data_IF_760361053771
#
_entry.id   IF_760361053771
#
_cell.length_a   1.000
_cell.length_b   1.000
_cell.length_c   1.000
_cell.angle_alpha   90.00
_cell.angle_beta   90.00
_cell.angle_gamma   90.00
#
_symmetry.space_group_name_H-M   'P 1'
#
loop_
_entity.id
_entity.type
_entity.pdbx_description
1 polymer ?
#
# COMPACT_ATOMS: atom_id res chain seq x y z
N UNK A 1 -12.01 18.00 6.87
CA UNK A 1 -14.00 18.21 6.63
C UNK A 1 -13.95 18.77 5.49
N UNK A 2 -14.92 17.86 4.51
CA UNK A 2 -15.15 18.45 3.19
C UNK A 2 -16.00 19.42 3.17
N UNK A 3 -15.86 20.45 1.98
CA UNK A 3 -17.04 21.47 1.68
C UNK A 3 -17.58 21.90 0.51
N UNK A 4 -18.15 21.81 0.05
CA UNK A 4 -18.33 21.93 -1.54
C UNK A 4 -19.34 22.66 -1.67
N UNK A 5 -18.51 24.20 -2.81
CA UNK A 5 -19.20 25.43 -2.89
C UNK A 5 -20.67 24.94 -4.00
N UNK A 6 -21.33 25.43 -3.85
CA UNK A 6 -22.90 25.33 -4.70
C UNK A 6 -22.77 26.43 -5.76
N UNK A 7 -22.82 25.76 -7.05
CA UNK A 7 -22.02 26.82 -8.77
C UNK A 7 -22.84 28.23 -8.85
N UNK A 8 -24.39 27.42 -8.17
CA UNK A 8 -25.32 28.74 -8.37
C UNK A 8 -25.02 30.00 -7.46
N UNK A 9 -24.28 29.56 -6.51
CA UNK A 9 -24.28 30.51 -5.31
C UNK A 9 -22.65 31.43 -5.36
N UNK A 10 -21.88 30.65 -5.89
CA UNK A 10 -20.26 30.94 -6.00
C UNK A 10 -19.69 30.45 -7.61
N UNK A 11 -20.05 31.16 -8.28
CA UNK A 11 -20.16 31.40 -9.65
C UNK A 11 -18.61 32.29 -10.15
N UNK A 12 -17.63 31.59 -10.41
CA UNK A 12 -16.40 32.18 -10.90
C UNK A 12 -15.41 32.06 -9.59
N UNK A 13 -14.13 31.82 -10.15
CA UNK A 13 -12.50 31.72 -9.17
C UNK A 13 -13.04 32.80 -7.99
N UNK A 14 -13.16 33.83 -8.33
CA UNK A 14 -12.98 34.90 -6.94
C UNK A 14 -13.39 34.95 -6.29
N UNK A 15 -14.91 34.89 -6.45
CA UNK A 15 -15.67 34.31 -5.14
C UNK A 15 -15.62 32.91 -4.04
N UNK A 16 -15.13 31.81 -5.38
CA UNK A 16 -14.81 30.64 -4.12
C UNK A 16 -13.38 30.83 -3.28
N UNK A 17 -12.50 31.53 -3.99
CA UNK A 17 -11.13 32.18 -3.20
C UNK A 17 -11.44 33.00 -1.86
N UNK A 18 -12.46 34.21 -2.12
CA UNK A 18 -13.28 35.22 -1.10
C UNK A 18 -12.96 34.41 -0.03
N UNK A 19 -14.35 33.30 -0.11
CA UNK A 19 -14.58 32.31 1.08
C UNK A 19 -14.12 31.45 1.61
N UNK A 20 -13.49 30.74 0.92
CA UNK A 20 -12.20 30.50 1.73
C UNK A 20 -11.00 30.90 2.28
N UNK A 21 -10.45 32.10 1.60
CA UNK A 21 -9.53 32.72 2.53
C UNK A 21 -10.33 33.12 3.68
N UNK A 22 -11.32 33.36 4.16
CA UNK A 22 -12.38 34.57 4.78
C UNK A 22 -12.72 33.13 5.98
N UNK A 23 -12.60 31.94 5.51
CA UNK A 23 -13.09 30.26 6.17
C UNK A 23 -12.03 30.14 6.84
N UNK A 24 -11.02 30.48 6.58
CA UNK A 24 -9.35 30.00 6.81
C UNK A 24 -9.05 30.71 7.87
N UNK A 25 -8.64 32.15 7.83
CA UNK A 25 -9.08 33.54 8.66
C UNK A 25 -9.58 32.82 9.80
N UNK A 26 -11.22 33.27 9.79
CA UNK A 26 -12.27 32.77 11.13
C UNK A 26 -11.32 31.41 11.74
N UNK A 27 -11.44 30.08 10.98
CA UNK A 27 -10.93 28.98 12.07
C UNK A 27 -10.10 29.19 12.73
N UNK A 28 -8.96 29.78 11.66
CA UNK A 28 -7.28 29.99 13.05
C UNK A 28 -7.62 30.92 14.05
N UNK A 29 -8.62 32.00 14.37
CA UNK A 29 -9.62 32.19 15.34
C UNK A 29 -9.89 31.81 16.85
N UNK A 30 -10.44 29.99 16.41
CA UNK A 30 -10.79 29.24 17.20
C UNK A 30 -9.92 29.06 18.49
N UNK A 31 -10.21 29.03 19.52
CA UNK A 31 -9.28 28.42 20.74
C UNK A 31 -8.77 27.58 20.64
N UNK A 32 -7.64 27.55 20.53
CA UNK A 32 -7.47 25.53 20.45
C UNK A 32 -6.59 25.43 19.43
N UNK A 33 -7.04 25.99 18.31
CA UNK A 33 -6.62 25.65 16.47
C UNK A 33 -4.78 26.38 16.87
N UNK A 34 -4.23 25.12 16.55
CA UNK A 34 -2.85 25.80 16.06
C UNK A 34 -2.70 26.17 14.76
N UNK A 35 -3.60 25.29 13.48
CA UNK A 35 -3.21 25.73 12.32
C UNK A 35 -4.59 25.05 11.29
N UNK A 36 -4.59 25.94 10.10
CA UNK A 36 -5.97 25.42 9.23
C UNK A 36 -5.01 26.03 7.83
N UNK A 37 -5.50 25.16 7.25
CA UNK A 37 -5.51 24.88 5.70
C UNK A 37 -6.63 24.50 4.58
N UNK A 38 -5.96 24.56 3.67
CA UNK A 38 -7.20 23.55 2.58
C UNK A 38 -5.98 22.99 2.13
N UNK A 39 -6.59 22.03 0.94
CA UNK A 39 -6.41 21.04 0.17
C UNK A 39 -7.77 20.34 -0.66
N UNK A 40 -7.32 20.49 -1.78
CA UNK A 40 -8.46 19.77 -3.05
C UNK A 40 -8.08 18.35 -2.67
N UNK A 41 -7.37 17.51 -2.23
CA UNK A 41 -7.05 15.84 -1.92
C UNK A 41 -6.13 16.07 -0.54
N UNK A 42 -6.37 14.67 0.03
CA UNK A 42 -5.86 14.65 1.31
C UNK A 42 -5.28 13.46 1.22
N UNK A 43 -3.92 12.92 2.38
CA UNK A 43 -2.99 11.65 1.86
C UNK A 43 -3.71 10.60 1.52
N UNK A 44 -2.97 10.12 0.65
CA UNK A 44 -4.02 8.35 0.39
C UNK A 44 -4.90 8.30 0.00
N UNK A 45 -5.49 9.24 -0.59
CA UNK A 45 -6.84 9.18 -1.58
C UNK A 45 -6.19 10.34 -2.54
N UNK A 46 -5.63 9.52 -3.96
CA UNK A 46 -5.40 10.06 -5.00
C UNK A 46 -6.99 10.71 -5.90
N UNK A 47 -6.97 12.29 -5.67
CA UNK A 47 -8.65 12.58 -5.96
C UNK A 47 -7.97 12.44 -7.68
N UNK A 48 -6.81 13.03 -8.47
CA UNK A 48 -6.50 13.54 -9.61
C UNK A 48 -5.13 13.15 -10.08
N UNK A 49 -5.00 12.89 -10.99
CA UNK A 49 -3.99 13.16 -12.09
C UNK A 49 -4.10 13.65 -13.34
N UNK A 50 -2.56 14.30 -13.63
CA UNK A 50 -2.79 15.40 -14.53
C UNK A 50 -1.39 15.07 -15.62
N UNK A 51 -1.54 14.88 -16.48
CA UNK A 51 -0.13 14.81 -17.62
C UNK A 51 1.32 16.06 -17.73
N UNK A 52 2.22 16.32 -17.17
CA UNK A 52 3.05 17.34 -17.45
C UNK A 52 4.24 16.70 -17.83
N UNK A 53 4.54 18.05 -18.12
CA UNK A 53 6.06 17.99 -19.09
C UNK A 53 7.21 19.12 -18.43
N UNK A 54 7.86 18.19 -17.33
CA UNK A 54 9.14 18.89 -16.56
C UNK A 54 9.99 19.18 -18.12
N UNK A 55 10.64 20.58 -17.29
CA UNK A 55 11.81 21.40 -18.34
C UNK A 55 13.09 20.13 -18.15
N UNK A 56 13.18 19.91 -19.68
CA UNK A 56 14.53 19.33 -19.95
C UNK A 56 14.47 18.03 -20.28
N UNK A 57 12.69 17.60 -20.48
CA UNK A 57 12.28 16.24 -20.90
C UNK A 57 12.10 16.17 -22.47
N UNK A 58 12.23 15.49 -23.28
CA UNK A 58 11.70 15.36 -24.27
C UNK A 58 10.68 15.69 -24.74
N UNK A 59 10.50 17.14 -25.58
CA UNK A 59 8.99 17.21 -26.00
C UNK A 59 8.08 15.91 -26.77
N UNK A 60 7.10 15.60 -26.23
CA UNK A 60 6.74 14.60 -26.38
C UNK A 60 4.65 15.15 -26.70
N UNK A 61 4.02 14.57 -27.16
CA UNK A 61 2.46 14.85 -27.50
C UNK A 61 1.74 14.52 -25.65
N UNK A 62 0.62 15.36 -25.97
CA UNK A 62 0.11 15.49 -24.30
C UNK A 62 -0.12 13.83 -23.86
N UNK A 63 -0.89 13.30 -24.33
CA UNK A 63 -0.64 11.64 -24.26
C UNK A 63 0.67 10.61 -23.74
N UNK A 64 1.44 11.45 -24.18
CA UNK A 64 2.90 10.52 -23.96
C UNK A 64 3.54 11.08 -22.51
N UNK A 65 3.08 12.58 -22.58
CA UNK A 65 3.59 12.97 -20.82
C UNK A 65 3.57 12.03 -19.85
N UNK A 66 4.71 12.32 -18.96
CA UNK A 66 4.39 11.32 -17.35
C UNK A 66 3.09 12.03 -16.85
N UNK A 67 2.61 10.85 -15.96
CA UNK A 67 1.83 11.63 -15.05
C UNK A 67 1.54 12.23 -13.75
N UNK A 68 1.40 13.03 -13.38
CA UNK A 68 1.53 13.30 -11.88
C UNK A 68 0.37 13.39 -10.61
N UNK A 69 0.33 13.39 -9.39
CA UNK A 69 -1.04 13.27 -8.64
C UNK A 69 -0.79 15.15 -8.73
N UNK A 70 -1.85 15.44 -8.77
CA UNK A 70 -2.32 17.08 -8.54
C UNK A 70 -2.82 17.43 -7.82
N UNK A 71 -2.94 18.17 -6.84
CA UNK A 71 -3.62 18.80 -5.78
C UNK A 71 -3.19 20.45 -5.67
N UNK A 72 -4.10 21.21 -4.95
CA UNK A 72 -4.30 22.54 -5.15
C UNK A 72 -4.75 22.90 -3.41
N UNK A 73 -3.48 23.82 -3.14
CA UNK A 73 -3.53 23.96 -1.55
C UNK A 73 -3.31 25.44 -1.37
N UNK A 74 -4.18 25.58 -0.03
CA UNK A 74 -4.11 27.36 0.34
C UNK A 74 -2.60 27.28 1.27
N UNK A 75 -2.01 29.02 1.56
CA UNK A 75 -0.68 28.98 2.02
C UNK A 75 -0.94 28.25 3.51
N UNK A 76 0.06 27.97 3.86
CA UNK A 76 0.28 27.42 4.97
C UNK A 76 -0.76 25.82 5.38
N UNK A 77 -0.65 25.04 4.23
CA UNK A 77 -0.76 23.50 4.41
C UNK A 77 -0.06 22.89 4.66
N UNK A 78 1.20 23.57 4.25
CA UNK A 78 2.59 22.39 4.82
C UNK A 78 2.90 22.77 6.37
N UNK A 79 2.60 23.05 6.65
CA UNK A 79 2.94 23.94 8.01
C UNK A 79 1.52 22.91 8.68
N UNK A 80 0.19 23.19 8.53
CA UNK A 80 -0.93 22.47 8.75
C UNK A 80 -0.19 21.05 8.91
N UNK A 81 0.30 20.36 8.33
CA UNK A 81 0.30 18.78 7.57
C UNK A 81 1.66 18.35 8.01
N UNK A 82 2.49 19.33 8.59
CA UNK A 82 3.43 18.76 8.69
C UNK A 82 4.65 18.22 7.91
N UNK A 83 4.30 18.62 6.50
CA UNK A 83 5.34 18.09 5.41
C UNK A 83 6.10 19.32 5.55
N UNK A 84 7.13 18.29 5.68
CA UNK A 84 9.06 19.10 4.82
C UNK A 84 8.66 19.83 4.32
N UNK A 85 9.32 21.23 4.02
CA UNK A 85 9.94 22.16 3.15
C UNK A 85 11.40 21.64 2.61
N UNK A 86 11.68 21.18 1.84
CA UNK A 86 12.87 20.79 1.23
C UNK A 86 14.10 21.15 0.58
N UNK A 87 13.03 22.27 -0.33
CA UNK A 87 14.00 23.32 -0.78
C UNK A 87 12.87 24.29 -1.38
N UNK A 88 13.56 25.51 -1.49
CA UNK A 88 12.68 26.71 -2.17
C UNK A 88 11.56 27.28 -1.16
N UNK A 89 10.96 27.84 -1.21
CA UNK A 89 9.59 28.46 -0.02
C UNK A 89 8.16 27.86 -0.57
N UNK A 90 7.46 28.26 0.34
CA UNK A 90 6.08 27.38 0.18
C UNK A 90 5.24 28.82 -0.30
N UNK A 91 3.87 28.08 -0.50
CA UNK A 91 3.49 29.73 -1.62
C UNK A 91 2.67 30.70 -0.51
N UNK A 92 2.96 31.69 -1.00
CA UNK A 92 2.37 33.09 -0.41
C UNK A 92 1.49 33.49 -1.19
N UNK A 93 0.27 34.49 -0.36
CA UNK A 93 -0.78 34.83 -0.34
C UNK A 93 -0.85 35.84 -1.20
N UNK A 94 0.31 36.55 -2.15
CA UNK A 94 0.46 36.71 -3.06
C UNK A 94 0.96 36.07 -4.42
N UNK A 95 0.81 34.75 -4.48
CA UNK A 95 0.57 33.75 -5.48
C UNK A 95 -0.66 33.75 -5.79
N UNK A 96 -1.26 34.90 -6.28
CA UNK A 96 -2.69 34.62 -6.63
C UNK A 96 -2.83 34.71 -8.38
N UNK A 97 -3.97 34.47 -8.91
CA UNK A 97 -4.48 34.67 -10.22
C UNK A 97 -3.67 35.27 -11.11
N UNK A 98 -3.60 36.52 -10.99
CA UNK A 98 -2.78 37.51 -11.48
C UNK A 98 -1.24 37.50 -11.91
N UNK A 99 -0.65 36.63 -10.07
CA UNK A 99 0.48 36.21 -10.21
C UNK A 99 1.27 35.26 -11.63
N UNK A 100 2.67 35.08 -11.52
CA UNK A 100 3.32 34.27 -12.89
C UNK A 100 2.45 32.94 -11.59
N UNK A 101 2.42 31.68 -13.33
CA UNK A 101 1.99 30.59 -12.35
C UNK A 101 3.26 29.87 -11.46
N UNK A 102 2.86 29.40 -10.54
CA UNK A 102 3.95 28.60 -9.80
C UNK A 102 3.32 27.11 -8.88
N UNK A 103 4.16 26.68 -9.08
CA UNK A 103 3.96 25.32 -8.48
C UNK A 103 5.36 24.32 -7.60
N UNK A 104 4.67 23.48 -6.70
CA UNK A 104 5.56 22.94 -5.85
C UNK A 104 5.49 21.68 -5.95
N UNK A 105 6.60 20.83 -6.09
CA UNK A 105 6.57 19.03 -6.20
C UNK A 105 6.94 18.76 -5.26
N UNK A 106 7.12 17.42 -5.03
CA UNK A 106 7.21 16.42 -4.16
C UNK A 106 8.85 15.94 -4.70
N UNK A 107 9.59 15.27 -3.29
CA UNK A 107 10.76 15.16 -3.23
C UNK A 107 10.96 13.75 -4.30
N UNK A 108 10.29 13.28 -4.50
CA UNK A 108 9.90 11.86 -5.34
C UNK A 108 10.19 12.33 -6.63
N UNK A 109 9.13 13.14 -7.23
CA UNK A 109 9.45 14.31 -8.72
C UNK A 109 10.22 15.09 -9.09
N UNK A 110 11.34 15.53 -8.03
CA UNK A 110 12.63 16.21 -7.94
C UNK A 110 13.38 14.89 -7.96
N UNK A 111 13.46 13.92 -7.58
CA UNK A 111 14.40 12.90 -7.71
C UNK A 111 14.16 12.17 -9.14
N UNK A 112 13.03 11.92 -9.66
CA UNK A 112 12.63 11.48 -10.44
C UNK A 112 13.02 12.29 -11.95
N UNK A 113 12.91 13.49 -11.87
CA UNK A 113 12.90 14.24 -13.07
C UNK A 113 14.51 15.66 -13.08
N UNK A 114 14.73 15.59 -11.70
CA UNK A 114 15.76 16.23 -11.67
C UNK A 114 16.58 15.23 -10.52
N UNK A 115 17.55 14.59 -11.30
CA UNK A 115 18.52 13.90 -9.99
C UNK A 115 19.50 14.50 -9.81
N UNK A 116 20.22 15.39 -10.17
CA UNK A 116 21.53 16.31 -10.62
C UNK A 116 21.24 17.77 -10.17
N UNK A 117 20.10 17.88 -10.37
CA UNK A 117 19.51 19.37 -10.61
C UNK A 117 18.72 20.31 -9.37
N UNK A 118 19.15 21.74 -9.22
CA UNK A 118 18.13 22.25 -8.58
C UNK A 118 16.56 22.55 -9.05
N UNK A 119 15.69 21.64 -9.10
CA UNK A 119 14.25 22.04 -9.58
C UNK A 119 13.52 22.99 -9.44
N UNK A 120 13.95 23.81 -8.62
CA UNK A 120 13.45 25.51 -7.82
C UNK A 120 14.08 26.52 -9.10
N UNK A 121 13.06 27.14 -9.49
CA UNK A 121 13.36 27.95 -10.85
C UNK A 121 13.24 28.13 -12.37
N UNK A 122 12.59 25.80 -12.30
CA UNK A 122 12.64 25.28 -13.59
C UNK A 122 11.28 25.31 -14.04
N UNK A 123 10.65 25.16 -14.90
CA UNK A 123 9.23 25.17 -15.22
C UNK A 123 9.06 23.70 -15.39
N UNK A 124 7.48 23.55 -15.86
CA UNK A 124 6.63 22.64 -15.64
C UNK A 124 5.32 23.05 -16.78
N UNK A 125 5.41 22.08 -17.65
CA UNK A 125 3.95 22.26 -18.61
C UNK A 125 2.82 21.24 -17.93
N UNK A 126 2.23 21.90 -16.90
CA UNK A 126 0.89 21.33 -16.37
C UNK A 126 -0.47 20.90 -17.36
N UNK A 127 -0.36 19.69 -17.70
CA UNK A 127 -1.63 18.99 -18.50
C UNK A 127 -1.99 19.92 -19.89
N UNK A 128 -3.07 20.60 -20.09
CA UNK A 128 -3.26 21.56 -21.43
C UNK A 128 -2.60 23.12 -20.86
N UNK A 129 -2.19 23.30 -19.81
CA UNK A 129 -2.41 24.95 -19.43
C UNK A 129 -0.90 25.24 -20.78
N UNK A 130 -1.22 26.42 -21.38
CA UNK A 130 -0.65 27.38 -22.20
C UNK A 130 0.36 28.05 -21.91
N UNK A 131 0.79 28.26 -20.37
CA UNK A 131 1.97 28.53 -19.62
C UNK A 131 2.66 28.08 -19.19
N UNK A 132 4.09 27.65 -18.95
CA UNK A 132 4.44 26.67 -18.44
C UNK A 132 4.53 27.37 -16.53
N UNK A 133 4.51 26.20 -15.80
CA UNK A 133 4.60 27.01 -14.38
C UNK A 133 5.81 27.00 -13.88
N UNK A 134 6.47 27.82 -12.94
CA UNK A 134 7.63 27.73 -12.11
C UNK A 134 7.69 27.02 -10.98
N UNK A 135 8.47 26.42 -10.76
CA UNK A 135 8.90 25.51 -9.39
C UNK A 135 9.28 26.19 -8.57
N UNK A 136 8.61 26.62 -7.27
CA UNK A 136 9.02 27.08 -6.66
C UNK A 136 9.41 26.53 -4.96
N UNK A 137 8.78 25.43 -4.80
CA UNK A 137 9.70 24.72 -3.91
C UNK A 137 9.07 23.21 -4.24
N UNK A 138 9.62 22.42 -3.35
CA UNK A 138 9.54 21.23 -2.97
C UNK A 138 9.56 20.75 -1.79
N UNK A 139 8.09 19.74 -1.87
CA UNK A 139 8.30 19.51 -0.08
C UNK A 139 8.34 17.68 -0.11
N UNK A 140 8.26 17.68 1.69
CA UNK A 140 8.71 15.84 1.62
C UNK A 140 7.76 14.84 0.95
N UNK A 141 8.04 13.98 1.04
CA UNK A 141 7.25 12.74 0.09
C UNK A 141 6.02 12.67 1.39
N UNK A 142 4.70 12.53 0.70
CA UNK A 142 3.32 12.39 1.34
C UNK A 142 2.65 10.67 0.83
N UNK A 143 2.51 10.00 1.29
CA UNK A 143 1.86 8.88 0.95
C UNK A 143 0.65 9.22 0.09
N UNK A 144 0.65 9.33 -0.97
CA UNK A 144 -0.26 10.19 -1.86
C UNK A 144 -1.63 9.37 -3.15
N UNK A 145 -1.02 8.14 -2.85
CA UNK A 145 -1.96 7.02 -3.50
C UNK A 145 -2.77 6.05 -2.49
N UNK A 146 -1.65 5.15 -1.92
CA UNK A 146 -2.18 4.17 -0.27
C UNK A 146 -1.63 4.03 0.28
N UNK A 147 -1.52 3.45 1.15
CA UNK A 147 -0.78 3.05 2.36
C UNK A 147 0.27 2.59 2.54
N UNK A 148 -0.12 1.25 1.25
CA UNK A 148 0.70 0.31 0.83
C UNK A 148 1.79 0.84 -0.33
N UNK A 149 1.44 1.70 -1.19
CA UNK A 149 2.11 2.00 -2.79
C UNK A 149 3.13 3.01 -2.20
N UNK A 150 3.89 3.01 -3.31
CA UNK A 150 5.24 4.01 -3.63
C UNK A 150 4.51 5.02 -3.67
N UNK A 151 5.21 6.19 -3.02
CA UNK A 151 4.77 7.26 -3.15
C UNK A 151 5.13 7.88 -4.80
N UNK A 152 3.68 8.74 -5.39
CA UNK A 152 4.33 8.58 -6.77
C UNK A 152 4.54 10.29 -6.88
N UNK A 153 5.27 10.83 -8.26
CA UNK A 153 5.12 12.41 -8.44
C UNK A 153 4.19 12.81 -8.54
N UNK A 154 4.58 14.02 -7.27
CA UNK A 154 3.34 14.81 -7.39
C UNK A 154 3.54 16.39 -7.52
N UNK A 155 2.84 16.80 -7.87
CA UNK A 155 2.43 18.60 -8.14
C UNK A 155 1.49 19.44 -6.94
N UNK A 156 1.62 20.17 -6.50
CA UNK A 156 0.70 20.92 -5.88
C UNK A 156 0.79 22.50 -6.41
N UNK A 157 -0.15 22.95 -6.47
CA UNK A 157 -0.56 24.06 -7.19
C UNK A 157 -1.64 25.34 -6.44
N UNK A 158 -0.99 26.83 -6.38
CA UNK A 158 -1.62 27.20 -5.22
C UNK A 158 -3.91 27.25 -5.45
N UNK A 159 -4.10 27.30 -4.46
CA UNK A 159 -5.56 27.32 -4.57
C UNK A 159 -6.08 28.44 -5.29
N UNK A 160 -5.47 29.79 -5.16
CA UNK A 160 -5.61 31.05 -5.63
C UNK A 160 -5.67 31.19 -7.01
N UNK A 161 -4.61 30.22 -8.29
CA UNK A 161 -4.55 29.80 -9.33
C UNK A 161 -5.35 29.15 -9.92
N UNK A 162 -5.92 27.89 -9.21
CA UNK A 162 -6.87 26.89 -10.01
C UNK A 162 -7.84 26.45 -8.74
N UNK A 163 -8.78 27.54 -8.37
CA UNK A 163 -9.62 26.94 -6.99
C UNK A 163 -10.64 25.89 -7.79
N UNK A 164 -10.64 25.27 -6.70
CA UNK A 164 -11.94 23.98 -7.03
C UNK A 164 -13.57 24.36 -5.97
N UNK A 165 -14.39 24.05 -6.81
CA UNK A 165 -15.23 23.84 -5.83
C UNK A 165 -15.50 23.38 -4.54
N UNK A 166 -14.94 21.72 -4.39
CA UNK A 166 -14.73 20.64 -3.86
C UNK A 166 -13.80 20.43 -3.07
N UNK A 167 -13.20 21.63 -1.71
CA UNK A 167 -12.05 21.33 -1.15
C UNK A 167 -12.33 20.48 0.39
N UNK A 168 -11.11 20.23 0.80
CA UNK A 168 -11.13 19.85 2.19
C UNK A 168 -10.61 20.95 3.15
N UNK A 169 -11.67 21.37 4.08
CA UNK A 169 -10.64 21.87 5.46
C UNK A 169 -9.48 21.15 6.54
N UNK A 170 -8.63 21.57 6.36
CA UNK A 170 -7.30 20.98 7.18
C UNK A 170 -7.41 21.71 8.43
N UNK A 171 -7.33 20.99 9.82
CA UNK A 171 -7.34 21.95 10.69
C UNK A 171 -6.70 20.83 11.79
N UNK A 172 -6.01 21.78 12.65
CA UNK A 172 -4.46 20.79 13.23
C UNK A 172 -4.80 21.54 15.12
N UNK A 173 -5.64 20.91 15.80
CA UNK A 173 -5.54 21.28 16.82
C UNK A 173 -4.53 20.54 18.07
N UNK A 174 -4.77 21.68 19.35
CA UNK A 174 -3.60 21.60 20.12
C UNK A 174 -4.30 20.63 21.32
N UNK A 175 -5.60 20.28 21.09
CA UNK A 175 -6.05 19.14 21.57
C UNK A 175 -7.02 17.96 20.86
N UNK A 176 -7.75 16.69 21.30
CA UNK A 176 -8.62 16.01 20.89
C UNK A 176 -9.53 16.52 19.50
N UNK A 177 -9.33 15.88 18.49
CA UNK A 177 -10.09 16.81 17.27
C UNK A 177 -11.03 16.79 17.51
N UNK A 178 -12.06 16.07 17.97
CA UNK A 178 -13.52 15.37 18.42
C UNK A 178 -14.03 16.52 18.62
N UNK A 179 -13.73 17.65 20.02
CA UNK A 179 -14.03 18.15 20.19
C UNK A 179 -13.47 19.57 19.87
N UNK A 180 -13.50 20.37 18.69
CA UNK A 180 -13.29 21.32 18.23
C UNK A 180 -14.44 21.23 17.00
N UNK A 181 -14.97 19.85 16.50
CA UNK A 181 -15.62 19.72 15.30
C UNK A 181 -16.91 20.74 15.12
N UNK A 182 -17.38 21.29 16.49
CA UNK A 182 -18.86 22.20 16.67
C UNK A 182 -18.71 23.64 16.28
N UNK A 183 -17.00 23.64 17.24
CA UNK A 183 -17.01 25.33 16.87
C UNK A 183 -16.11 25.48 15.65
N UNK A 184 -15.72 24.49 14.55
CA UNK A 184 -15.06 24.71 13.74
C UNK A 184 -16.27 24.94 12.53
N UNK A 185 -17.83 23.78 12.89
CA UNK A 185 -18.98 24.07 12.05
C UNK A 185 -19.56 25.00 11.87
N UNK A 186 -19.24 25.22 13.25
CA UNK A 186 -20.19 26.71 13.46
C UNK A 186 -19.36 28.07 12.98
N UNK A 187 -17.95 27.94 12.40
CA UNK A 187 -17.45 29.37 12.00
C UNK A 187 -18.13 29.32 10.15
N UNK A 188 -17.98 27.84 9.44
CA UNK A 188 -18.73 27.41 8.05
C UNK A 188 -20.33 27.83 8.45
N UNK A 189 -21.09 27.84 8.89
CA UNK A 189 -22.11 28.12 9.06
C UNK A 189 -22.55 29.76 9.23
N UNK A 190 -21.72 30.38 9.89
CA UNK A 190 -21.46 31.90 10.18
C UNK A 190 -21.57 32.36 8.78
N UNK A 191 -20.36 31.99 7.97
CA UNK A 191 -19.96 32.63 6.73
C UNK A 191 -21.53 31.96 5.67
N UNK A 192 -21.60 31.41 5.51
CA UNK A 192 -22.60 30.03 4.81
C UNK A 192 -23.41 29.55 5.78
N UNK A 193 -24.47 30.05 5.98
CA UNK A 193 -25.80 29.02 6.46
C UNK A 193 -26.58 27.50 5.63
N UNK A 194 -26.29 27.62 4.46
CA UNK A 194 -26.99 26.78 3.47
C UNK A 194 -25.87 26.12 3.15
N UNK A 195 -24.41 25.83 3.82
CA UNK A 195 -23.29 25.28 3.45
C UNK A 195 -23.14 23.99 3.87
N UNK A 196 -23.35 22.83 3.62
CA UNK A 196 -22.74 21.70 4.36
C UNK A 196 -21.79 21.26 4.58
N UNK A 197 -21.40 20.48 5.79
CA UNK A 197 -20.09 20.53 6.27
C UNK A 197 -19.80 18.58 6.31
N UNK A 198 -19.46 18.25 5.43
CA UNK A 198 -19.46 16.88 5.00
C UNK A 198 -18.40 16.20 5.28
N UNK A 199 -18.35 14.77 5.59
CA UNK A 199 -16.89 14.15 5.71
C UNK A 199 -16.31 14.59 6.76
N UNK A 200 -16.74 14.97 8.18
CA UNK A 200 -15.51 15.12 9.24
C UNK A 200 -15.00 13.64 10.20
N UNK A 201 -13.80 14.10 9.29
CA UNK A 201 -12.50 13.04 9.89
C UNK A 201 -11.50 13.30 10.68
N UNK A 202 -11.02 12.25 11.37
CA UNK A 202 -9.56 12.59 12.12
C UNK A 202 -8.61 11.99 11.10
N UNK A 203 -7.51 12.74 10.85
CA UNK A 203 -6.59 11.95 10.36
C UNK A 203 -6.45 10.42 10.79
N UNK A 204 -6.17 10.24 11.92
CA UNK A 204 -6.22 8.88 12.24
C UNK A 204 -7.35 7.84 11.55
N UNK A 205 -8.33 8.18 11.62
CA UNK A 205 -9.78 7.50 10.86
C UNK A 205 -9.75 7.23 9.39
N UNK A 206 -9.19 8.68 8.66
CA UNK A 206 -8.47 8.23 7.35
C UNK A 206 -7.31 7.34 7.13
N UNK A 207 -6.57 7.08 7.76
CA UNK A 207 -5.51 5.95 7.98
C UNK A 207 -5.79 4.63 7.73
N UNK A 208 -6.72 4.70 8.69
CA UNK A 208 -7.01 3.33 9.41
C UNK A 208 -8.32 2.83 8.43
N UNK A 209 -8.78 3.93 7.19
CA UNK A 209 -10.16 3.20 6.27
C UNK A 209 -9.63 3.20 5.14
N UNK A 210 -8.02 3.99 5.03
CA UNK A 210 -7.55 3.48 3.91
C UNK A 210 -6.64 1.97 4.41
N UNK A 211 -6.17 1.78 5.41
CA UNK A 211 -5.52 0.30 5.31
C UNK A 211 -6.70 -0.58 5.65
N UNK A 212 -7.70 -0.37 5.66
CA UNK A 212 -8.91 -1.33 5.99
C UNK A 212 -8.99 -2.62 4.75
N UNK A 213 -9.02 -1.72 3.63
CA UNK A 213 -8.76 -2.65 2.23
C UNK A 213 -7.73 -3.65 2.48
N UNK A 214 -6.21 -3.11 2.13
CA UNK A 214 -5.30 -3.78 2.27
C UNK A 214 -4.92 -4.97 3.30
N UNK A 215 -5.67 -4.82 4.63
CA UNK A 215 -5.54 -5.59 6.09
C UNK A 215 -6.76 -6.80 5.63
N UNK A 216 -8.34 -6.51 5.16
CA UNK A 216 -9.26 -7.67 4.40
C UNK A 216 -8.68 -8.39 3.56
N UNK A 217 -8.10 -8.12 2.37
CA UNK A 217 -6.77 -8.85 1.36
C UNK A 217 -6.36 -9.82 2.14
N UNK A 218 -5.81 -8.83 2.64
CA UNK A 218 -4.38 -10.26 3.57
C UNK A 218 -4.70 -10.85 4.12
N UNK A 219 -5.79 -10.68 5.17
CA UNK A 219 -6.32 -11.71 5.78
C UNK A 219 -7.75 -12.51 5.28
N UNK A 220 -7.58 -12.42 3.81
CA UNK A 220 -8.87 -13.08 3.22
C UNK A 220 -7.57 -14.25 2.25
N UNK A 221 -6.44 -13.50 2.15
CA UNK A 221 -5.46 -14.70 1.06
C UNK A 221 -4.84 -15.15 2.01
N UNK A 222 -5.01 -14.60 3.24
CA UNK A 222 -3.98 -15.58 4.59
C UNK A 222 -4.81 -16.73 5.08
N UNK A 223 -6.24 -16.68 5.02
CA UNK A 223 -7.15 -17.84 5.36
C UNK A 223 -7.05 -18.66 4.13
N UNK A 224 -7.11 -18.36 3.19
CA UNK A 224 -7.17 -19.49 1.70
C UNK A 224 -5.66 -20.03 1.59
N UNK A 225 -4.72 -18.97 1.92
CA UNK A 225 -3.63 -19.76 1.92
C UNK A 225 -3.58 -20.65 3.15
N UNK A 226 -3.96 -20.85 4.37
CA UNK A 226 -3.99 -21.32 5.19
C UNK A 226 -4.58 -23.04 5.04
N UNK A 227 -5.87 -22.61 4.19
CA UNK A 227 -6.92 -24.25 3.91
C UNK A 227 -5.79 -25.06 2.57
N UNK A 228 -5.51 -24.02 1.93
CA UNK A 228 -4.54 -24.52 1.04
C UNK A 228 -2.99 -25.47 1.76
N UNK A 229 -2.51 -25.07 2.26
CA UNK A 229 -1.51 -25.50 3.12
C UNK A 229 -2.07 -27.12 3.71
N UNK A 230 -3.04 -26.87 4.98
CA UNK A 230 -3.67 -27.82 5.96
C UNK A 230 -3.97 -28.95 4.56
N UNK A 231 -4.87 -28.43 3.05
CA UNK A 231 -4.87 -29.72 2.25
C UNK A 231 -3.66 -30.01 1.18
N UNK A 232 -2.66 -29.48 1.35
CA UNK A 232 -1.44 -30.20 0.88
C UNK A 232 -0.91 -31.20 1.86
N UNK A 233 -0.29 -30.60 3.44
CA UNK A 233 -0.83 -31.33 4.45
C UNK A 233 -1.21 -32.53 4.47
N UNK A 234 -2.07 -33.01 4.72
CA UNK A 234 -3.23 -34.03 4.54
C UNK A 234 -3.19 -35.02 2.89
N UNK A 235 -2.29 -34.00 2.05
CA UNK A 235 -2.30 -34.81 0.90
C UNK A 235 -0.95 -35.42 0.76
N UNK A 236 -0.18 -34.66 1.40
CA UNK A 236 1.25 -35.39 1.80
C UNK A 236 1.40 -36.37 2.66
N UNK A 237 0.98 -36.40 3.54
CA UNK A 237 0.41 -37.68 4.51
C UNK A 237 0.19 -38.53 4.35
N UNK A 238 -1.17 -38.65 3.31
CA UNK A 238 -2.10 -39.35 3.06
C UNK A 238 -1.32 -39.92 2.32
N UNK A 239 -0.73 -39.34 0.98
CA UNK A 239 0.48 -40.19 -0.01
C UNK A 239 1.22 -41.19 0.63
N UNK A 240 1.84 -40.68 1.52
CA UNK A 240 3.16 -40.67 2.14
C UNK A 240 3.03 -42.20 3.08
N UNK A 241 1.98 -42.02 3.83
CA UNK A 241 1.61 -42.85 4.93
C UNK A 241 0.71 -44.48 3.82
N UNK A 242 0.03 -43.85 3.01
CA UNK A 242 -0.47 -45.00 2.31
C UNK A 242 0.78 -45.94 1.18
N UNK A 243 1.58 -45.41 0.98
CA UNK A 243 2.59 -45.77 0.60
C UNK A 243 3.67 -46.45 1.32
N UNK A 244 3.81 -46.66 2.13
CA UNK A 244 4.79 -46.59 3.90
C UNK A 244 3.77 -47.96 3.58
N UNK A 245 2.28 -48.04 4.26
CA UNK A 245 1.44 -48.91 4.64
C UNK A 245 1.78 -49.95 3.58
N UNK A 246 1.51 -50.13 2.16
CA UNK A 246 1.33 -50.84 1.08
C UNK A 246 2.67 -51.90 0.72
N UNK A 247 4.07 -51.18 1.48
CA UNK A 247 5.21 -51.86 1.75
C UNK A 247 5.20 -52.72 2.93
N UNK A 248 4.34 -52.87 3.52
CA UNK A 248 4.36 -53.14 5.36
C UNK A 248 5.14 -54.75 5.23
N UNK A 249 4.32 -55.54 4.27
CA UNK A 249 4.17 -57.03 4.04
C UNK A 249 6.23 -57.46 3.95
N UNK A 250 6.95 -56.56 2.90
CA UNK A 250 8.46 -56.35 2.29
C UNK A 250 9.00 -56.24 4.03
N UNK A 251 8.50 -55.51 4.26
CA UNK A 251 9.64 -54.90 5.93
C UNK A 251 9.53 -56.16 6.49
N UNK A 252 8.01 -56.95 7.07
CA UNK A 252 7.96 -57.94 7.84
C UNK A 252 8.95 -59.02 6.83
N UNK A 253 8.80 -59.31 6.22
CA UNK A 253 9.47 -60.26 5.48
C UNK A 253 11.38 -60.45 5.89
N UNK A 254 11.75 -58.65 5.58
CA UNK A 254 13.04 -58.23 5.98
C UNK A 254 13.30 -58.48 7.59
N UNK A 255 12.23 -58.21 8.41
CA UNK A 255 12.69 -58.46 9.61
C UNK A 255 12.47 -59.79 10.25
N UNK A 256 11.94 -60.65 9.69
CA UNK A 256 11.95 -62.43 9.58
C UNK A 256 13.80 -62.90 9.31
N UNK A 257 14.24 -62.13 8.09
CA UNK A 257 15.47 -62.37 7.47
C UNK A 257 16.38 -62.23 8.72
N UNK A 258 16.22 -61.39 9.80
CA UNK A 258 16.76 -60.62 10.45
C UNK A 258 17.83 -59.32 10.25
N UNK A 259 17.04 -58.90 9.55
CA UNK A 259 16.97 -57.29 9.41
C UNK A 259 17.02 -56.45 10.68
N UNK A 260 17.84 -55.26 10.84
CA UNK A 260 17.52 -54.45 12.41
C UNK A 260 16.46 -53.92 11.65
N UNK A 261 15.61 -53.35 12.94
CA UNK A 261 14.19 -52.07 12.86
C UNK A 261 15.16 -50.97 12.58
N UNK A 262 16.28 -50.48 13.19
CA UNK A 262 16.43 -49.40 12.75
C UNK A 262 17.43 -49.29 10.82
N UNK A 263 17.15 -50.17 10.87
CA UNK A 263 17.46 -49.97 9.16
C UNK A 263 16.42 -49.84 8.15
N UNK A 264 15.41 -50.82 8.44
CA UNK A 264 13.83 -50.48 7.26
C UNK A 264 13.72 -48.62 8.08
N UNK A 265 13.58 -48.33 9.15
CA UNK A 265 13.04 -47.07 9.17
C UNK A 265 14.02 -46.07 9.07
N UNK A 266 15.54 -46.24 8.85
CA UNK A 266 16.18 -45.39 8.12
C UNK A 266 15.60 -45.44 6.44
N UNK A 267 15.66 -46.63 5.80
CA UNK A 267 15.33 -46.79 4.36
C UNK A 267 13.97 -46.18 4.11
N UNK A 268 12.87 -46.39 5.01
CA UNK A 268 12.15 -45.54 4.93
C UNK A 268 11.44 -43.80 5.00
N UNK A 269 11.99 -43.72 5.75
CA UNK A 269 12.75 -42.39 6.07
C UNK A 269 13.54 -41.70 4.99
N UNK A 270 14.26 -42.41 4.34
CA UNK A 270 15.03 -41.84 3.57
C UNK A 270 14.10 -41.59 2.06
N UNK A 271 13.40 -42.65 1.76
CA UNK A 271 12.55 -42.59 0.79
C UNK A 271 11.36 -41.20 0.50
N UNK A 272 10.98 -41.69 1.87
CA UNK A 272 9.97 -40.51 2.12
C UNK A 272 10.10 -38.85 2.03
N UNK A 273 11.58 -38.70 2.66
CA UNK A 273 12.44 -37.25 2.98
C UNK A 273 12.89 -36.79 1.30
N UNK A 274 13.11 -37.86 0.23
CA UNK A 274 13.62 -37.62 -1.22
C UNK A 274 12.50 -37.50 -2.02
N UNK A 275 11.18 -38.07 -1.90
CA UNK A 275 10.34 -37.18 -2.37
C UNK A 275 9.64 -36.31 -1.90
N UNK A 276 9.79 -35.98 -0.52
CA UNK A 276 9.34 -34.34 0.04
C UNK A 276 10.28 -33.77 -0.50
N UNK A 277 11.86 -33.78 -0.97
CA UNK A 277 12.75 -32.83 -1.03
C UNK A 277 12.81 -32.36 -2.75
N UNK A 278 12.13 -33.55 -3.25
CA UNK A 278 12.16 -33.45 -4.97
C UNK A 278 10.89 -32.83 -4.72
N UNK A 279 9.84 -32.90 -4.58
CA UNK A 279 8.19 -31.98 -4.48
C UNK A 279 8.22 -30.47 -4.44
N UNK A 280 9.45 -30.34 -2.52
CA UNK A 280 10.03 -29.20 -2.42
C UNK A 280 10.86 -28.43 -3.34
N UNK A 281 11.89 -28.62 -4.13
CA UNK A 281 12.47 -28.26 -5.15
C UNK A 281 11.34 -27.54 -5.79
N UNK A 282 10.78 -28.56 -7.06
CA UNK A 282 10.10 -28.08 -7.66
C UNK A 282 9.21 -26.82 -7.23
N UNK A 283 8.18 -27.27 -6.03
CA UNK A 283 7.41 -26.54 -5.46
C UNK A 283 7.96 -24.76 -5.41
N UNK A 284 9.57 -24.65 -5.24
CA UNK A 284 10.14 -23.31 -4.66
C UNK A 284 10.37 -22.96 -5.89
N UNK A 285 11.12 -23.75 -7.03
CA UNK A 285 10.96 -23.33 -8.44
C UNK A 285 10.01 -22.61 -9.39
N UNK A 286 8.78 -23.54 -9.27
CA UNK A 286 7.29 -22.91 -10.09
C UNK A 286 7.23 -21.91 -9.46
N UNK A 287 7.17 -21.53 -7.35
CA UNK A 287 7.17 -20.46 -6.87
C UNK A 287 7.81 -19.57 -7.20
N UNK A 288 8.64 -19.07 -7.26
CA UNK A 288 9.89 -18.83 -7.69
C UNK A 288 9.39 -17.96 -9.18
N UNK A 289 9.36 -19.21 -10.02
CA UNK A 289 9.20 -18.54 -11.65
C UNK A 289 7.71 -17.92 -11.54
N UNK A 290 6.63 -18.34 -10.75
CA UNK A 290 5.23 -17.38 -10.79
C UNK A 290 5.15 -16.10 -10.29
N UNK A 291 6.22 -16.13 -9.41
CA UNK A 291 6.41 -14.69 -8.52
C UNK A 291 7.17 -14.06 -9.10
N UNK A 292 7.81 -13.83 -10.05
CA UNK A 292 8.55 -12.86 -11.18
C UNK A 292 7.73 -13.06 -12.24
N UNK A 293 6.67 -14.13 -12.53
CA UNK A 293 5.72 -13.40 -13.83
C UNK A 293 4.63 -12.27 -13.17
N UNK A 294 4.68 -12.70 -12.09
CA UNK A 294 3.35 -11.79 -11.20
C UNK A 294 4.11 -10.02 -11.11
N UNK A 295 5.56 -10.21 -10.84
CA UNK A 295 6.17 -8.96 -10.33
C UNK A 295 6.86 -8.36 -11.54
N UNK A 296 6.02 -9.44 -12.95
CA UNK A 296 5.78 -8.49 -14.50
C UNK A 296 4.55 -7.78 -15.01
N UNK A 297 3.77 -8.40 -14.64
CA UNK A 297 2.51 -8.00 -14.75
C UNK A 297 1.67 -6.96 -13.54
N UNK A 298 2.14 -6.87 -12.77
CA UNK A 298 1.79 -6.00 -11.71
C UNK A 298 3.16 -4.99 -10.86
N UNK A 299 2.60 -4.08 -10.97
CA UNK A 299 3.80 -2.60 -10.35
C UNK A 299 4.45 -2.84 -9.37
N UNK A 300 5.71 -3.38 -9.01
CA UNK A 300 6.57 -3.92 -7.85
C UNK A 300 6.14 -4.17 -6.87
N UNK A 301 5.39 -5.52 -6.52
CA UNK A 301 4.86 -6.52 -5.75
C UNK A 301 6.20 -6.66 -5.08
N UNK A 302 6.87 -6.54 -4.00
CA UNK A 302 7.65 -7.27 -3.36
C UNK A 302 8.09 -8.69 -2.73
N UNK A 303 8.96 -8.93 -3.98
CA UNK A 303 8.93 -10.40 -4.27
C UNK A 303 9.80 -11.41 -4.32
N UNK A 304 10.15 -11.80 -2.54
CA UNK A 304 10.34 -12.84 -2.32
C UNK A 304 10.40 -12.42 -0.19
N UNK A 305 9.25 -12.23 0.34
CA UNK A 305 9.77 -12.79 1.71
C UNK A 305 10.29 -13.85 2.29
N UNK A 306 11.96 -14.05 2.67
CA UNK A 306 12.36 -15.25 3.09
C UNK A 306 12.28 -16.21 4.07
N UNK A 307 11.62 -15.53 4.77
CA UNK A 307 10.23 -16.36 6.00
C UNK A 307 9.49 -17.49 5.35
N UNK A 308 8.54 -16.50 4.63
CA UNK A 308 7.66 -17.70 3.57
C UNK A 308 8.32 -18.80 2.92
N UNK A 309 9.30 -18.44 2.21
CA UNK A 309 10.21 -19.82 1.70
C UNK A 309 11.25 -20.34 2.19
N UNK A 310 11.45 -20.46 4.09
CA UNK A 310 11.94 -20.90 4.37
C UNK A 310 10.90 -21.98 5.26
N UNK A 311 10.35 -21.13 5.86
CA UNK A 311 8.96 -21.76 6.97
C UNK A 311 7.95 -22.54 6.20
N UNK A 312 7.65 -22.45 4.74
CA UNK A 312 6.76 -23.66 4.51
C UNK A 312 7.58 -24.98 3.94
N UNK A 313 8.61 -25.08 2.90
CA UNK A 313 9.76 -26.16 3.29
C UNK A 313 9.59 -26.52 4.69
N UNK A 314 10.44 -26.05 5.07
CA UNK A 314 10.40 -26.56 6.89
C UNK A 314 9.28 -27.46 7.10
N UNK A 315 7.90 -26.59 7.02
CA UNK A 315 6.78 -27.18 7.91
C UNK A 315 6.76 -28.56 6.75
N UNK A 316 6.61 -28.41 5.60
CA UNK A 316 6.47 -29.62 4.59
C UNK A 316 7.49 -30.56 4.95
N UNK A 317 8.53 -30.64 5.30
CA UNK A 317 9.37 -31.83 5.28
C UNK A 317 9.13 -31.84 6.93
N UNK A 318 8.87 -31.47 7.49
CA UNK A 318 8.40 -31.97 9.57
C UNK A 318 7.17 -32.87 9.14
N UNK A 319 6.48 -32.40 8.08
CA UNK A 319 5.44 -33.59 7.54
C UNK A 319 5.64 -34.84 7.12
N UNK A 320 5.89 -34.51 6.03
CA UNK A 320 6.92 -35.46 5.50
C UNK A 320 7.43 -37.02 6.42
N UNK A 321 8.44 -36.05 7.33
CA UNK A 321 9.37 -36.86 7.96
C UNK A 321 7.79 -37.83 9.38
N UNK A 322 7.09 -36.75 9.86
CA UNK A 322 6.12 -37.61 10.58
C UNK A 322 5.29 -38.54 9.75
N UNK A 323 5.21 -38.74 8.09
CA UNK A 323 4.19 -39.16 7.67
C UNK A 323 5.03 -40.52 7.67
N UNK A 324 6.24 -40.46 7.11
CA UNK A 324 7.17 -42.01 7.29
C UNK A 324 7.43 -42.49 8.24
N UNK A 325 7.60 -41.37 9.31
CA UNK A 325 7.95 -42.38 11.13
C UNK A 325 6.90 -43.24 11.23
N UNK A 326 5.58 -42.46 11.35
CA UNK A 326 4.71 -43.09 12.11
C UNK A 326 3.88 -44.46 11.69
N UNK A 327 3.53 -44.27 10.51
CA UNK A 327 3.47 -45.89 9.87
C UNK A 327 4.84 -47.09 9.98
N UNK A 328 6.07 -46.52 9.67
CA UNK A 328 7.32 -47.26 9.46
C UNK A 328 7.70 -47.73 11.07
N UNK A 329 7.01 -47.12 12.11
CA UNK A 329 7.31 -47.64 13.56
C UNK A 329 6.31 -48.44 14.01
N UNK A 330 4.94 -48.04 13.30
CA UNK A 330 3.79 -49.16 13.26
C UNK A 330 4.28 -50.23 12.97
N UNK A 331 4.60 -50.74 11.52
CA UNK A 331 4.92 -51.96 10.88
C UNK A 331 5.93 -52.39 11.59
N UNK A 332 6.96 -52.00 12.36
CA UNK A 332 8.43 -52.12 12.79
C UNK A 332 7.73 -53.19 14.09
N UNK A 333 6.58 -52.53 14.70
CA UNK A 333 6.29 -53.31 15.96
C UNK A 333 5.19 -54.14 16.40
N UNK A 334 4.38 -54.63 14.59
CA UNK A 334 3.63 -55.19 14.59
C UNK A 334 4.29 -56.67 14.79
N UNK A 335 3.98 -57.75 15.64
CA UNK A 335 4.81 -59.16 15.27
C UNK A 335 4.75 -59.92 14.12
N UNK A 336 5.81 -60.30 13.72
CA UNK A 336 6.36 -61.06 12.49
C UNK A 336 5.21 -62.20 12.24
N UNK A 337 4.53 -62.70 12.65
CA UNK A 337 3.78 -63.96 13.00
C UNK A 337 1.93 -63.20 12.75
N UNK A 338 1.99 -62.39 13.01
CA UNK A 338 0.27 -61.51 12.46
C UNK A 338 0.36 -60.95 11.26
N UNK A 339 1.68 -60.08 10.94
CA UNK A 339 1.85 -59.52 9.36
C UNK A 339 1.25 -60.63 8.40
N UNK A 340 1.80 -62.11 8.28
CA UNK A 340 1.67 -63.09 7.86
C UNK A 340 0.73 -63.58 7.79
N UNK A 341 -0.73 -63.20 8.69
CA UNK A 341 -1.93 -63.68 8.79
C UNK A 341 -2.98 -62.60 8.37
N UNK A 342 -2.79 -61.58 7.67
CA UNK A 342 -3.84 -60.64 7.30
C UNK A 342 -3.56 -61.52 5.83
N UNK A 343 -4.59 -61.86 5.11
CA UNK A 343 -5.55 -61.72 3.73
C UNK A 343 -6.77 -60.68 3.92
#
# INVERSE_FOLDING_TARGET
>A
MKISLPPARYAGAGKMTAFYDELVKSVRTVPGVVAAAESSALPVNPIRFSPALPEGQPQVPLMERPMFNIQTISPGYVATMRIPLVRGREFLAGDDAQAPRVVMVNDTAMRRFWPRENPVGKHILVGRMVQPCEVVGVLGDVRNVNVAADVQPEIYLPFAQLPWPSMHLVVRTAGAPSTFVAAVRSRVLALDRDQPVTSVHTMDEILETAAAQPRFTTSLLGALSGTALLLAIVGIYGVIAYSVSERTQEMGIRIALGAERADILRLVLRQGLLLAAGGIAIGLAVSLALTRLLGSMLYRVSTTDPMTFVCGPLLFALVALAASYLPARRATRVDPMVALRYE
#
